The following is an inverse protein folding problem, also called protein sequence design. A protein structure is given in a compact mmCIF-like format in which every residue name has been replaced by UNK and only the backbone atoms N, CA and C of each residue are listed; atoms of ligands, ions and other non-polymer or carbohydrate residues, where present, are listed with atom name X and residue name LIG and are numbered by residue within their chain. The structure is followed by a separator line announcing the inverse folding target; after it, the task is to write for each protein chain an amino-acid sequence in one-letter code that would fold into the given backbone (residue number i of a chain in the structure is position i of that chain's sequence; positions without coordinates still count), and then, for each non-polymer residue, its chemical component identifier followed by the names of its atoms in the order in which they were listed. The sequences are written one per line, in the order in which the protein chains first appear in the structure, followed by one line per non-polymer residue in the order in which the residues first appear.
data_IF_791949922292
#
_entry.id   IF_791949922292
#
_cell.length_a   1.000
_cell.length_b   1.000
_cell.length_c   1.000
_cell.angle_alpha   90.00
_cell.angle_beta   90.00
_cell.angle_gamma   90.00
#
_symmetry.space_group_name_H-M   'P 1'
#
loop_
_entity.id
_entity.type
_entity.pdbx_description
1 polymer ?
#
# COMPACT_ATOMS: atom_id res chain seq x y z
N UNK A 1 -9.60 20.59 7.45
CA UNK A 1 -8.82 19.56 8.39
C UNK A 1 -8.67 18.81 7.39
N UNK A 2 -7.15 18.16 7.40
CA UNK A 2 -6.91 17.07 6.23
C UNK A 2 -7.84 16.11 7.01
N UNK A 3 -8.48 15.02 5.75
CA UNK A 3 -9.51 13.68 5.54
C UNK A 3 -8.20 12.86 6.19
N UNK A 4 -8.88 11.70 6.98
CA UNK A 4 -8.16 10.37 7.61
C UNK A 4 -8.17 9.49 6.46
N UNK A 5 -6.52 9.24 6.38
CA UNK A 5 -6.11 8.29 5.37
C UNK A 5 -5.90 6.62 6.18
N UNK A 6 -6.91 5.68 5.74
CA UNK A 6 -6.44 4.61 6.02
C UNK A 6 -5.49 3.40 5.20
N UNK A 7 -4.40 3.70 5.66
CA UNK A 7 -2.84 2.63 5.22
C UNK A 7 -3.29 0.97 5.20
N UNK A 8 -3.80 0.20 4.47
CA UNK A 8 -3.97 -1.26 4.36
C UNK A 8 -2.71 -1.66 4.47
N UNK A 9 -1.56 -1.94 4.89
CA UNK A 9 -0.46 -3.02 4.29
C UNK A 9 -0.78 -4.72 5.03
N UNK A 10 -0.41 -5.71 3.98
CA UNK A 10 -0.29 -6.77 4.28
C UNK A 10 1.17 -7.47 4.26
N UNK A 11 1.09 -8.24 5.01
CA UNK A 11 2.63 -8.50 5.07
C UNK A 11 2.88 -10.25 5.50
N UNK A 12 3.81 -11.00 4.82
CA UNK A 12 4.54 -12.28 4.83
C UNK A 12 5.47 -13.00 4.75
N UNK A 13 6.56 -13.01 6.01
CA UNK A 13 7.99 -13.55 5.87
C UNK A 13 8.38 -12.45 4.89
N UNK A 14 8.58 -11.25 5.02
CA UNK A 14 9.22 -9.78 4.49
C UNK A 14 10.16 -9.31 5.87
N UNK A 15 10.87 -9.83 6.96
CA UNK A 15 11.44 -9.10 7.63
C UNK A 15 12.37 -8.10 6.87
N UNK A 16 13.46 -8.43 5.98
CA UNK A 16 14.39 -8.37 5.62
C UNK A 16 13.79 -6.87 4.94
N UNK A 17 12.86 -6.73 4.60
CA UNK A 17 11.96 -4.89 4.23
C UNK A 17 11.51 -3.95 4.76
N UNK A 18 10.79 -5.07 5.69
CA UNK A 18 9.56 -4.46 6.44
C UNK A 18 9.72 -3.00 7.64
N UNK A 19 11.07 -3.38 8.06
CA UNK A 19 11.29 -2.23 8.73
C UNK A 19 11.49 -0.93 8.04
N UNK A 20 12.21 -1.11 6.58
CA UNK A 20 12.38 0.32 5.60
C UNK A 20 10.93 0.21 5.46
N UNK A 21 9.62 -0.77 5.15
CA UNK A 21 9.25 -0.22 4.24
C UNK A 21 7.69 0.88 5.28
N UNK A 22 7.29 -0.10 6.54
CA UNK A 22 6.65 0.69 7.21
C UNK A 22 7.42 2.08 7.91
N UNK A 23 8.45 2.33 8.00
CA UNK A 23 9.29 3.28 8.57
C UNK A 23 8.70 4.49 7.57
N UNK A 24 8.54 4.34 6.18
CA UNK A 24 8.34 5.41 4.95
C UNK A 24 6.67 5.23 4.96
N UNK A 25 5.82 4.67 5.33
CA UNK A 25 4.34 4.54 5.83
C UNK A 25 4.60 5.61 7.24
N UNK A 26 4.79 5.45 7.70
CA UNK A 26 4.97 5.98 9.18
C UNK A 26 5.34 7.81 9.45
N UNK A 27 6.06 7.86 8.11
CA UNK A 27 7.23 9.49 8.07
C UNK A 27 6.25 9.90 6.59
N UNK A 28 5.19 9.39 6.44
CA UNK A 28 4.28 10.42 5.34
C UNK A 28 4.14 12.01 5.79
N UNK A 29 4.53 12.85 4.61
CA UNK A 29 4.21 14.06 5.07
C UNK A 29 2.32 14.56 5.45
N UNK A 30 1.91 13.69 5.23
CA UNK A 30 0.22 13.52 5.21
C UNK A 30 0.19 12.82 6.96
N UNK A 31 -0.35 13.74 7.91
CA UNK A 31 -0.11 13.31 9.41
C UNK A 31 -1.42 12.47 9.69
N UNK A 32 -2.74 12.57 8.84
CA UNK A 32 -3.55 11.90 9.96
C UNK A 32 -4.11 10.64 8.81
N UNK A 33 -3.34 9.83 9.65
CA UNK A 33 -3.29 8.42 9.80
C UNK A 33 -3.63 7.43 10.56
N UNK A 34 -4.53 6.46 9.91
CA UNK A 34 -4.95 5.09 10.62
C UNK A 34 -4.20 3.68 9.91
N UNK A 35 -2.81 2.88 10.41
CA UNK A 35 -1.82 2.15 9.53
C UNK A 35 -2.65 1.00 10.05
N UNK A 36 -3.48 0.35 9.40
CA UNK A 36 -3.70 -1.76 9.90
C UNK A 36 -2.61 -2.29 8.78
N UNK A 37 -1.99 -3.11 9.71
CA UNK A 37 -0.72 -3.98 9.21
C UNK A 37 -1.89 -5.29 9.32
N UNK A 38 -1.82 -6.37 8.16
CA UNK A 38 -2.30 -7.82 8.59
C UNK A 38 -1.17 -8.58 7.89
N UNK A 39 -0.57 -8.88 9.48
CA UNK A 39 0.33 -10.29 9.02
C UNK A 39 -0.75 -12.11 9.01
N UNK A 40 -0.13 -12.03 7.34
CA UNK A 40 -0.41 -13.22 7.11
C UNK A 40 -0.29 -14.73 7.89
N UNK A 41 0.45 -14.70 8.92
CA UNK A 41 1.16 -15.77 10.14
C UNK A 41 3.06 -16.37 9.42
N UNK A 42 3.48 -15.17 9.67
CA UNK A 42 4.48 -14.99 9.26
C UNK A 42 5.27 -15.63 10.07
N UNK A 43 6.07 -16.46 9.92
CA UNK A 43 7.19 -17.17 10.39
C UNK A 43 8.26 -16.72 10.97
N UNK A 44 8.89 -15.49 10.29
CA UNK A 44 10.33 -14.78 10.64
C UNK A 44 9.97 -13.71 11.29
N UNK A 45 10.86 -12.63 11.23
CA UNK A 45 10.83 -11.47 12.30
C UNK A 45 9.90 -10.58 11.67
N UNK A 46 9.22 -10.63 10.79
CA UNK A 46 8.06 -9.67 10.34
C UNK A 46 6.79 -9.10 11.64
N UNK A 47 6.43 -10.33 11.80
CA UNK A 47 5.49 -9.59 13.20
C UNK A 47 6.26 -8.93 14.43
N UNK A 48 7.45 -9.52 14.90
CA UNK A 48 8.11 -8.80 15.89
C UNK A 48 8.55 -7.30 15.56
N UNK A 49 8.43 -6.99 13.81
CA UNK A 49 9.24 -5.85 13.52
C UNK A 49 7.88 -4.21 13.32
N UNK A 50 6.54 -5.93 12.96
CA UNK A 50 5.48 -4.71 13.45
C UNK A 50 4.57 -4.22 14.63
N UNK A 51 4.88 -4.64 15.99
CA UNK A 51 4.47 -4.76 17.06
C UNK A 51 5.59 -3.56 17.89
N UNK A 52 6.96 -4.03 17.14
CA UNK A 52 8.06 -3.23 17.69
C UNK A 52 7.34 -1.59 17.14
N UNK A 53 7.16 -1.54 16.39
CA UNK A 53 6.13 -0.24 15.72
C UNK A 53 5.16 0.55 16.10
N UNK A 54 4.55 -0.44 16.14
CA UNK A 54 3.25 -0.44 16.93
C UNK A 54 3.11 0.47 18.70
N UNK A 55 4.38 -0.43 19.43
CA UNK A 55 4.57 0.41 20.77
C UNK A 55 4.92 1.83 20.38
N UNK A 56 5.63 2.32 19.37
CA UNK A 56 5.78 3.74 19.40
C UNK A 56 5.40 4.38 18.61
N UNK A 57 4.07 4.01 17.74
CA UNK A 57 3.34 4.66 17.19
C UNK A 57 2.22 4.44 17.29
N UNK A 58 0.86 5.07 18.05
CA UNK A 58 -0.34 4.28 18.20
C UNK A 58 -1.33 4.25 16.76
N UNK A 59 -1.24 5.17 15.94
CA UNK A 59 -1.42 5.13 14.58
C UNK A 59 -1.64 3.56 14.27
N UNK A 60 -1.20 2.80 14.39
CA UNK A 60 -0.43 1.14 13.88
C UNK A 60 -1.64 0.20 14.44
N UNK A 61 -2.21 -0.61 13.88
CA UNK A 61 -3.43 -1.63 14.13
C UNK A 61 -2.97 -2.95 13.59
N UNK A 62 -2.69 -4.22 14.11
CA UNK A 62 -2.37 -5.28 14.14
C UNK A 62 -2.91 -6.03 13.68
N UNK A 63 -3.37 -7.27 12.82
CA UNK A 63 -4.11 -8.48 12.49
C UNK A 63 -3.26 -9.67 12.57
N UNK A 64 -3.02 -9.97 13.24
CA UNK A 64 -2.01 -11.78 12.66
C UNK A 64 -2.80 -12.62 13.11
N UNK A 65 -2.65 -13.32 11.69
CA UNK A 65 -3.60 -14.34 11.41
C UNK A 65 -2.91 -15.85 11.98
N UNK A 66 -3.41 -16.78 12.04
CA UNK A 66 -3.01 -18.23 12.91
C UNK A 66 -1.82 -18.88 11.80
N UNK A 67 -2.11 -18.61 10.76
CA UNK A 67 -1.65 -19.22 9.46
C UNK A 67 -1.56 -18.25 8.26
N UNK A 68 -0.93 -18.62 6.99
CA UNK A 68 -0.83 -18.12 5.75
C UNK A 68 -2.19 -18.62 5.14
N UNK A 69 -2.98 -17.54 4.46
CA UNK A 69 -4.40 -17.76 3.80
C UNK A 69 -3.62 -16.98 2.40
N UNK A 70 -3.25 -16.12 2.14
CA UNK A 70 -2.09 -15.66 1.34
C UNK A 70 -3.20 -14.10 1.26
N UNK A 71 -2.45 -13.47 -0.13
CA UNK A 71 -2.64 -11.84 -0.23
C UNK A 71 -3.90 -11.69 -0.28
N UNK A 72 -4.75 -12.56 -0.73
CA UNK A 72 -6.28 -11.56 -1.29
C UNK A 72 -7.09 -11.94 -0.02
N UNK A 73 -7.13 -13.20 0.49
CA UNK A 73 -7.58 -13.05 1.99
C UNK A 73 -7.51 -12.03 3.24
N UNK A 74 -6.33 -12.01 3.07
CA UNK A 74 -5.49 -11.07 3.78
C UNK A 74 -6.22 -9.46 3.50
N UNK A 75 -6.34 -9.21 1.84
CA UNK A 75 -6.64 -7.91 1.99
C UNK A 75 -8.16 -7.65 2.28
N UNK A 76 -9.21 -8.96 1.62
CA UNK A 76 -10.15 -8.86 2.65
C UNK A 76 -10.41 -8.48 3.67
N UNK A 77 -9.74 -9.14 4.63
CA UNK A 77 -9.92 -9.29 6.48
C UNK A 77 -9.48 -8.18 6.17
N UNK A 78 -8.14 -7.14 5.67
CA UNK A 78 -7.61 -5.93 6.42
C UNK A 78 -8.81 -4.46 5.93
N UNK A 79 -9.38 -4.69 4.93
CA UNK A 79 -10.65 -4.08 4.41
C UNK A 79 -12.25 -3.96 4.95
N UNK A 80 -12.30 -5.47 5.47
CA UNK A 80 -13.60 -5.46 6.64
C UNK A 80 -12.95 -4.73 7.79
N UNK A 81 -11.83 -4.87 8.25
CA UNK A 81 -11.53 -3.98 9.91
C UNK A 81 -11.61 -2.69 9.24
N UNK A 82 -10.91 -2.09 8.21
CA UNK A 82 -11.42 -0.80 7.60
C UNK A 82 -12.63 -0.24 7.64
N UNK A 83 -13.66 -1.10 7.23
CA UNK A 83 -14.98 -0.47 6.86
C UNK A 83 -15.39 -0.16 8.63
N UNK A 84 -15.45 -0.61 9.47
CA UNK A 84 -15.49 -0.11 10.72
C UNK A 84 -14.91 0.96 11.09
N UNK A 85 -13.78 1.87 10.38
CA UNK A 85 -12.97 2.55 10.87
C UNK A 85 -13.84 3.84 9.98
N UNK A 86 -13.27 5.27 10.56
CA UNK A 86 -13.92 6.46 10.15
C UNK A 86 -13.07 6.84 8.89
N UNK A 87 -12.50 6.31 8.29
CA UNK A 87 -10.82 7.01 7.33
C UNK A 87 -11.61 7.31 5.60
N UNK A 88 -11.86 8.44 5.37
CA UNK A 88 -12.40 8.85 4.08
C UNK A 88 -11.54 8.09 2.65
N UNK A 89 -10.59 7.84 2.80
CA UNK A 89 -9.77 7.27 1.75
C UNK A 89 -9.26 6.27 2.57
N UNK A 90 -8.63 5.16 1.28
CA UNK A 90 -7.78 3.91 1.91
C UNK A 90 -6.65 3.71 1.24
N UNK A 91 -5.87 4.09 1.69
CA UNK A 91 -4.15 3.57 0.74
C UNK A 91 -3.76 1.96 0.81
N UNK A 92 -3.52 1.46 -0.26
CA UNK A 92 -2.48 0.24 -0.16
C UNK A 92 -1.04 0.16 -0.42
N UNK A 93 -0.37 -0.31 0.11
CA UNK A 93 0.89 -0.58 -0.60
C UNK A 93 1.56 -1.99 0.03
N UNK A 94 2.61 -2.48 -0.90
CA UNK A 94 3.32 -3.76 -0.09
C UNK A 94 4.25 -3.59 1.14
N UNK A 95 4.51 -4.74 1.57
CA UNK A 95 5.03 -4.45 2.73
C UNK A 95 6.64 -4.64 2.66
N UNK A 96 6.61 -4.42 1.23
CA UNK A 96 8.28 -4.47 0.34
C UNK A 96 8.95 -2.99 -0.18
N UNK A 97 7.89 -2.36 -0.48
CA UNK A 97 7.71 -1.26 -1.35
C UNK A 97 8.02 -0.11 0.01
N UNK A 98 8.99 0.55 -0.68
CA UNK A 98 9.17 2.33 -0.01
C UNK A 98 8.46 3.44 -0.77
N UNK A 99 7.25 3.71 0.15
CA UNK A 99 6.73 4.80 -0.45
C UNK A 99 7.37 5.99 -0.35
N UNK A 100 7.40 6.81 -2.01
CA UNK A 100 7.66 8.24 -1.54
C UNK A 100 7.31 8.98 -0.02
N UNK A 101 8.29 10.30 0.45
CA UNK A 101 7.14 10.34 1.54
C UNK A 101 6.18 11.71 1.38
N UNK A 102 6.08 12.30 0.26
CA UNK A 102 4.88 13.08 -0.39
C UNK A 102 3.55 12.38 -0.61
N UNK A 103 3.62 10.43 -0.99
CA UNK A 103 2.75 10.15 -1.87
C UNK A 103 1.73 10.58 -1.62
N UNK A 104 1.31 9.92 -0.49
CA UNK A 104 -0.04 10.34 0.21
C UNK A 104 -0.79 11.89 0.01
N UNK A 105 -0.29 12.55 0.14
CA UNK A 105 -0.29 14.26 -0.08
C UNK A 105 -0.86 14.62 -1.36
N UNK A 106 0.50 14.02 -2.28
CA UNK A 106 -0.22 14.41 -3.52
C UNK A 106 -1.21 13.79 -4.11
N UNK A 107 -1.25 12.46 -3.50
CA UNK A 107 -2.65 11.40 -4.44
C UNK A 107 -3.77 12.37 -3.79
N UNK A 108 -4.02 12.32 -2.44
CA UNK A 108 -5.11 12.52 -1.74
C UNK A 108 -5.25 14.55 -2.42
N UNK A 109 -4.41 15.29 -2.20
CA UNK A 109 -4.21 16.35 -2.82
C UNK A 109 -5.09 16.53 -4.02
N UNK A 110 -4.81 15.99 -5.12
CA UNK A 110 -5.33 16.05 -6.25
C UNK A 110 -6.80 15.43 -6.56
N UNK A 111 -6.90 14.26 -5.38
CA UNK A 111 -8.37 13.94 -5.37
C UNK A 111 -9.83 14.64 -4.91
N UNK A 112 -9.10 15.55 -3.72
CA UNK A 112 -9.65 16.81 -2.89
C UNK A 112 -9.81 17.83 -4.42
N UNK A 113 -9.07 18.09 -5.19
CA UNK A 113 -9.30 18.96 -6.07
C UNK A 113 -10.29 18.39 -7.11
N UNK A 114 -10.55 17.22 -7.33
CA UNK A 114 -11.49 16.69 -8.18
C UNK A 114 -12.13 15.55 -7.41
N UNK A 115 -13.48 15.64 -7.17
CA UNK A 115 -14.16 14.93 -6.51
C UNK A 115 -14.84 13.65 -7.05
N UNK A 116 -14.64 13.68 -8.17
CA UNK A 116 -15.31 12.73 -9.57
C UNK A 116 -13.85 11.65 -9.36
N UNK A 117 -12.64 11.60 -8.87
CA UNK A 117 -11.80 10.84 -8.92
C UNK A 117 -12.07 9.57 -7.82
N UNK A 118 -12.13 8.50 -8.17
CA UNK A 118 -12.92 7.32 -6.85
C UNK A 118 -11.48 6.73 -6.72
N UNK A 119 -10.50 6.35 -7.63
CA UNK A 119 -9.03 5.82 -7.24
C UNK A 119 -8.47 6.42 -7.89
N UNK A 120 -7.28 6.83 -7.78
CA UNK A 120 -5.21 7.14 -8.08
C UNK A 120 -4.46 6.28 -7.89
N UNK A 121 -3.38 6.11 -8.19
CA UNK A 121 -1.94 5.40 -8.28
C UNK A 121 -1.04 6.62 -8.87
N UNK A 122 0.06 5.65 -8.41
CA UNK A 122 1.26 6.42 -8.79
C UNK A 122 2.12 5.78 -9.86
N UNK A 123 3.45 6.34 -10.57
CA UNK A 123 4.15 5.41 -11.16
C UNK A 123 5.61 4.41 -10.08
N UNK A 124 5.72 3.33 -10.47
CA UNK A 124 7.08 2.65 -9.12
C UNK A 124 8.54 2.61 -10.16
N UNK A 125 9.51 3.22 -9.00
CA UNK A 125 10.59 2.71 -9.75
C UNK A 125 11.27 1.38 -9.23
N UNK A 126 11.85 0.68 -9.54
CA UNK A 126 12.33 -0.22 -9.60
C UNK A 126 13.58 -0.34 -8.52
N UNK A 127 13.78 -0.48 -7.70
CA UNK A 127 14.82 -0.52 -7.10
C UNK A 127 15.68 -2.07 -7.10
N UNK A 128 16.83 -2.19 -7.40
CA UNK A 128 17.66 -3.66 -7.43
C UNK A 128 18.74 -3.50 -5.92
N UNK A 129 18.64 -4.86 -5.41
CA UNK A 129 19.96 -4.91 -4.71
C UNK A 129 20.96 -5.89 -5.95
N UNK A 130 21.78 -5.32 -5.72
CA UNK A 130 23.48 -5.56 -5.85
C UNK A 130 23.87 -6.71 -5.04
N UNK A 131 23.14 -8.36 -5.48
CA UNK A 131 23.87 -9.20 -4.78
C UNK A 131 25.14 -9.78 -6.03
N UNK A 132 26.76 -9.77 -4.84
CA UNK A 132 27.86 -10.37 -6.10
C UNK A 132 27.37 -11.43 -7.02
N UNK A 133 27.39 -10.77 -7.90
CA UNK A 133 27.89 -12.03 -9.35
C UNK A 133 27.09 -13.41 -9.59
N UNK A 134 25.94 -13.12 -8.85
CA UNK A 134 24.95 -13.88 -9.42
C UNK A 134 23.23 -12.87 -9.46
N UNK A 135 23.86 -12.74 -11.25
CA UNK A 135 22.45 -11.66 -11.78
C UNK A 135 21.03 -12.31 -11.81
N UNK A 136 20.08 -12.00 -10.85
CA UNK A 136 18.81 -12.42 -11.59
C UNK A 136 18.40 -11.71 -12.82
N UNK A 137 17.94 -12.11 -13.27
CA UNK A 137 17.36 -11.29 -14.80
C UNK A 137 16.84 -9.72 -14.99
N UNK A 138 16.22 -9.18 -13.73
CA UNK A 138 15.80 -7.97 -13.26
C UNK A 138 16.99 -7.15 -13.07
N UNK A 139 18.24 -7.02 -13.17
CA UNK A 139 18.79 -5.87 -13.29
C UNK A 139 19.17 -4.78 -14.47
N UNK A 140 18.37 -5.44 -15.63
CA UNK A 140 18.28 -3.88 -16.41
C UNK A 140 17.03 -2.91 -16.35
N UNK A 141 16.54 -3.33 -14.99
CA UNK A 141 15.18 -2.50 -14.71
C UNK A 141 15.37 -1.80 -13.33
N UNK A 142 16.74 -1.79 -12.49
CA UNK A 142 17.12 -0.82 -11.76
C UNK A 142 17.04 0.34 -12.22
N UNK A 143 16.06 1.66 -11.53
CA UNK A 143 15.73 3.16 -11.85
C UNK A 143 15.00 3.46 -13.01
N UNK A 144 14.26 2.18 -13.46
CA UNK A 144 13.23 2.11 -13.86
C UNK A 144 12.45 2.41 -13.82
N UNK A 145 11.31 3.66 -14.50
CA UNK A 145 9.75 3.71 -14.04
C UNK A 145 8.59 3.13 -14.31
N UNK A 146 8.12 2.83 -14.39
CA UNK A 146 6.84 1.84 -14.75
C UNK A 146 5.77 2.78 -14.90
N UNK A 147 5.37 2.69 -15.78
CA UNK A 147 4.50 3.94 -16.42
C UNK A 147 3.23 3.27 -16.75
N UNK A 148 1.90 3.74 -16.09
CA UNK A 148 0.84 3.38 -16.69
C UNK A 148 -0.23 4.50 -16.67
N UNK A 149 -0.88 4.35 -17.52
CA UNK A 149 -2.18 5.25 -18.47
C UNK A 149 -2.64 6.54 -17.10
N UNK A 150 -2.60 7.72 -17.64
CA UNK A 150 -2.90 8.61 -16.76
C UNK A 150 -4.60 9.23 -16.65
N UNK A 151 -4.74 8.98 -17.89
CA UNK A 151 -5.87 9.57 -18.37
C UNK A 151 -7.07 8.52 -18.10
N UNK A 152 -8.48 9.00 -17.85
CA UNK A 152 -9.80 7.75 -17.53
C UNK A 152 -9.77 6.82 -18.77
N UNK A 153 -9.85 7.60 -19.96
CA UNK A 153 -10.31 6.69 -21.04
C UNK A 153 -9.20 5.80 -21.04
N UNK A 154 -7.97 6.18 -21.11
CA UNK A 154 -6.72 5.55 -21.60
C UNK A 154 -6.62 4.33 -20.32
N UNK A 155 -6.95 4.54 -19.22
CA UNK A 155 -7.07 3.42 -18.08
C UNK A 155 -8.35 2.78 -18.65
N UNK A 156 -9.35 2.75 -18.60
CA UNK A 156 -10.74 2.37 -18.98
C UNK A 156 -10.16 1.31 -19.93
N UNK A 157 -9.61 1.79 -21.49
CA UNK A 157 -9.20 0.92 -22.52
C UNK A 157 -7.98 0.17 -22.21
N UNK A 158 -7.28 0.72 -21.19
CA UNK A 158 -6.49 -0.92 -20.85
C UNK A 158 -6.87 -1.97 -19.94
N UNK A 159 -7.85 -2.06 -19.29
CA UNK A 159 -8.51 -3.01 -18.24
C UNK A 159 -8.32 -4.11 -19.32
N UNK A 160 -9.04 -4.53 -20.30
CA UNK A 160 -9.29 -5.99 -20.75
C UNK A 160 -7.87 -6.33 -20.74
N UNK A 161 -6.83 -5.63 -20.74
CA UNK A 161 -5.55 -6.11 -21.45
C UNK A 161 -4.83 -6.08 -20.01
N UNK A 162 -4.98 -5.55 -18.89
CA UNK A 162 -4.14 -5.73 -17.36
C UNK A 162 -4.89 -4.77 -16.19
N UNK A 163 -4.02 -4.71 -15.36
CA UNK A 163 -4.03 -3.93 -14.07
C UNK A 163 -3.52 -2.54 -14.89
N UNK A 164 -4.74 -1.15 -14.91
CA UNK A 164 -4.08 0.12 -15.38
C UNK A 164 -3.53 0.62 -14.50
N UNK A 165 -3.74 0.60 -13.14
CA UNK A 165 -2.87 1.07 -11.69
C UNK A 165 -2.25 0.29 -11.17
N UNK A 166 -0.70 0.73 -10.48
CA UNK A 166 -0.21 -0.08 -9.80
C UNK A 166 -0.67 -0.28 -8.26
N UNK A 167 -1.11 -1.27 -7.94
CA UNK A 167 -2.37 -1.82 -6.88
C UNK A 167 -1.38 -1.16 -5.18
N UNK A 168 0.08 -1.94 -5.07
CA UNK A 168 1.06 -0.92 -4.13
C UNK A 168 0.51 0.52 -4.15
N UNK A 169 0.20 1.36 -4.95
CA UNK A 169 0.25 2.90 -5.23
C UNK A 169 -0.98 3.10 -4.69
N UNK A 170 -1.58 2.37 -4.87
CA UNK A 170 -3.82 2.73 -4.89
C UNK A 170 -3.76 3.30 -3.59
N UNK A 171 -4.71 5.05 -4.29
CA UNK A 171 -5.13 5.22 -3.03
C UNK A 171 -6.73 5.21 -3.69
N UNK A 172 -8.01 5.16 -3.09
CA UNK A 172 -9.15 5.35 -3.14
C UNK A 172 -10.19 5.20 -2.21
N UNK A 173 -11.12 5.94 -2.72
CA UNK A 173 -12.01 6.35 -2.07
C UNK A 173 -12.99 5.20 -1.19
N UNK A 174 -13.39 5.67 0.32
CA UNK A 174 -13.74 4.84 1.31
C UNK A 174 -15.21 4.06 0.49
N UNK A 175 -16.10 5.01 -0.30
CA UNK A 175 -16.73 4.97 -0.46
C UNK A 175 -17.56 3.96 -2.06
N UNK A 176 -15.80 3.49 -2.15
CA UNK A 176 -15.93 2.47 -3.43
C UNK A 176 -15.87 0.99 -2.65
N UNK A 177 -15.77 0.67 -1.57
CA UNK A 177 -15.81 -0.55 -0.51
C UNK A 177 -16.82 -0.49 -0.41
N UNK A 178 -17.63 0.98 0.05
CA UNK A 178 -18.86 0.48 0.78
C UNK A 178 -19.77 0.35 -0.26
N UNK A 179 -19.34 0.50 -1.73
CA UNK A 179 -20.21 0.09 -2.73
C UNK A 179 -20.31 -1.36 -2.93
N UNK A 180 -19.62 -2.10 -2.43
CA UNK A 180 -19.21 -3.60 -2.47
C UNK A 180 -18.37 -4.03 -3.20
N UNK A 181 -17.70 -3.30 -3.69
CA UNK A 181 -16.34 -3.00 -4.81
C UNK A 181 -15.44 -3.77 -4.20
N UNK A 182 -14.63 -5.15 -3.90
CA UNK A 182 -14.20 -5.65 -3.11
C UNK A 182 -12.95 -6.89 -4.50
#
# INVERSE_FOLDING_TARGET
MQPLVSVLICAYNVEKYFAQSLAAVVNQTWRNLDILIVDDGSTDGTLAIAKDFQKRDSRIKILAQAQNSGLIPSLNIGLDELAKSGGEYIARTDADDIAAPDWIEKIVGEMEKDRSIIAMGAWLEVLSEEKDGNRLARHHEHGKIWKKPTRHEDIAAFFPFGNPIHNNTMIMRRSVIDGGLR
#
